data_IF_758039305525
#
_entry.id   IF_758039305525
#
_cell.length_a   1.000
_cell.length_b   1.000
_cell.length_c   1.000
_cell.angle_alpha   90.00
_cell.angle_beta   90.00
_cell.angle_gamma   90.00
#
_symmetry.space_group_name_H-M   'P 1'
#
loop_
_entity.id
_entity.type
_entity.pdbx_description
1 polymer ?
#
# COMPACT_ATOMS: atom_id res chain seq x y z
N UNK A 1 -1.67 -17.26 1.27
CA UNK A 1 -1.90 -16.66 2.42
C UNK A 1 -2.80 -15.19 1.92
N UNK A 2 -3.97 -14.67 2.15
CA UNK A 2 -3.93 -13.32 1.52
C UNK A 2 -3.91 -12.35 2.55
N UNK A 3 -2.87 -11.07 2.01
CA UNK A 3 -2.09 -10.20 2.42
C UNK A 3 -3.75 -9.39 3.29
N UNK A 4 -4.68 -8.81 2.30
CA UNK A 4 -5.19 -7.99 2.58
C UNK A 4 -6.70 -9.01 3.32
N UNK A 5 -7.39 -8.33 4.51
CA UNK A 5 -8.70 -8.52 4.54
C UNK A 5 -9.85 -7.85 3.07
N UNK A 6 -10.83 -8.80 3.64
CA UNK A 6 -11.80 -7.86 2.35
C UNK A 6 -12.35 -6.38 2.69
N UNK A 7 -12.35 -5.91 3.79
CA UNK A 7 -12.35 -4.57 4.09
C UNK A 7 -11.60 -3.87 3.64
N UNK A 8 -10.42 -4.44 4.27
CA UNK A 8 -9.39 -2.89 3.94
C UNK A 8 -8.98 -3.29 2.11
N UNK A 9 -9.61 -4.38 1.43
CA UNK A 9 -9.24 -4.32 0.22
C UNK A 9 -10.45 -3.53 -0.50
N UNK A 10 -11.58 -3.25 0.27
CA UNK A 10 -12.66 -2.75 -0.41
C UNK A 10 -12.93 -1.21 0.33
N UNK A 11 -11.88 -0.97 1.41
CA UNK A 11 -11.69 0.44 1.73
C UNK A 11 -10.19 0.74 0.64
N UNK A 12 -9.43 0.80 0.39
CA UNK A 12 -8.54 0.69 -0.60
C UNK A 12 -9.00 0.79 -1.94
N UNK A 13 -9.71 -0.02 -2.16
CA UNK A 13 -10.32 0.63 -3.72
C UNK A 13 -11.51 1.75 -3.65
N UNK A 14 -11.97 1.82 -2.91
CA UNK A 14 -13.00 3.29 -2.26
C UNK A 14 -12.30 4.31 -2.21
N UNK A 15 -10.94 4.65 -1.86
CA UNK A 15 -9.96 5.38 -1.99
C UNK A 15 -9.58 5.98 -3.43
N UNK A 16 -8.87 4.70 -4.00
CA UNK A 16 -8.76 4.89 -5.67
C UNK A 16 -9.62 5.41 -6.40
N UNK A 17 -11.16 4.97 -6.16
CA UNK A 17 -11.97 5.62 -6.93
C UNK A 17 -12.70 6.42 -6.85
N UNK A 18 -12.28 7.47 -5.60
CA UNK A 18 -12.35 9.07 -5.16
C UNK A 18 -11.12 10.00 -5.60
N UNK A 19 -9.98 9.16 -5.50
CA UNK A 19 -9.16 9.86 -5.72
C UNK A 19 -8.70 10.32 -7.50
N UNK A 20 -9.60 9.35 -8.10
CA UNK A 20 -9.63 8.99 -9.74
C UNK A 20 -10.01 10.83 -10.17
N UNK A 21 -10.83 11.56 -9.44
CA UNK A 21 -11.65 12.30 -10.33
C UNK A 21 -10.37 13.83 -9.45
N UNK A 22 -9.63 13.53 -9.05
CA UNK A 22 -8.65 14.95 -8.58
C UNK A 22 -7.48 14.62 -8.68
N UNK A 23 -6.79 13.07 -9.37
CA UNK A 23 -5.78 13.07 -9.34
C UNK A 23 -4.83 13.94 -9.94
N UNK A 24 -3.92 14.06 -9.83
CA UNK A 24 -2.73 15.59 -10.22
C UNK A 24 -3.42 16.86 -10.25
N UNK A 25 -3.86 17.17 -9.53
CA UNK A 25 -4.50 18.40 -8.71
C UNK A 25 -3.97 18.79 -7.86
N UNK A 26 -4.67 20.25 -7.36
CA UNK A 26 -4.44 20.99 -6.07
C UNK A 26 -5.10 20.18 -5.28
N UNK A 27 -6.25 19.88 -5.42
CA UNK A 27 -7.16 18.86 -4.93
C UNK A 27 -7.01 17.10 -4.11
N UNK A 28 -6.20 16.46 -4.63
CA UNK A 28 -6.06 14.99 -4.37
C UNK A 28 -6.19 15.10 -2.72
N UNK A 29 -6.48 13.90 -2.41
CA UNK A 29 -6.78 13.71 -0.91
C UNK A 29 -5.84 12.53 -0.58
N UNK A 30 -5.06 13.22 0.72
CA UNK A 30 -4.41 12.76 1.47
C UNK A 30 -4.93 11.45 2.36
N UNK A 31 -4.83 10.65 2.15
CA UNK A 31 -5.80 9.14 2.56
C UNK A 31 -4.83 8.83 3.71
N UNK A 32 -5.56 8.69 4.81
CA UNK A 32 -4.86 7.83 5.88
C UNK A 32 -4.50 6.41 5.98
N UNK A 33 -3.44 6.10 6.39
CA UNK A 33 -2.67 4.38 5.75
C UNK A 33 -3.76 3.29 5.76
N UNK A 34 -4.85 2.56 5.44
CA UNK A 34 -5.34 1.43 5.60
C UNK A 34 -4.98 0.14 5.77
N UNK A 35 -3.16 -0.15 5.69
CA UNK A 35 -2.68 -1.47 5.66
C UNK A 35 -1.14 -0.48 5.81
N UNK A 36 -0.48 -1.34 7.18
CA UNK A 36 0.72 -1.17 7.15
C UNK A 36 1.65 -2.82 7.20
N UNK A 37 2.05 -2.78 5.90
CA UNK A 37 2.87 -3.71 5.80
C UNK A 37 4.57 -3.96 6.25
N UNK A 38 5.02 -4.67 6.90
CA UNK A 38 6.78 -4.78 7.51
C UNK A 38 7.41 -5.92 6.15
N UNK A 39 8.77 -5.34 5.85
CA UNK A 39 9.43 -6.78 5.90
C UNK A 39 9.97 -7.42 6.47
N UNK A 40 10.40 -8.96 7.30
CA UNK A 40 10.71 -9.33 8.42
C UNK A 40 12.15 -9.66 8.23
N UNK A 41 12.86 -9.65 7.37
CA UNK A 41 14.15 -9.50 7.12
C UNK A 41 14.68 -8.66 6.71
N UNK A 42 14.32 -7.29 6.92
CA UNK A 42 14.76 -6.32 6.59
C UNK A 42 14.33 -4.66 7.87
N UNK A 43 14.53 -3.78 7.52
CA UNK A 43 13.63 -2.71 8.06
C UNK A 43 12.46 -2.01 6.90
N UNK A 44 12.39 -2.69 6.07
CA UNK A 44 11.57 -1.83 4.95
C UNK A 44 10.05 -1.92 5.34
N UNK A 45 9.28 -1.06 5.25
CA UNK A 45 7.56 -0.67 5.94
C UNK A 45 6.80 -0.02 4.65
N UNK A 46 5.39 -0.35 4.38
CA UNK A 46 4.73 -0.11 3.35
C UNK A 46 3.39 0.39 4.02
N UNK A 47 3.09 1.76 3.94
CA UNK A 47 2.13 2.01 4.11
C UNK A 47 1.27 2.55 3.03
N UNK A 48 -0.39 1.71 2.81
CA UNK A 48 -0.55 1.68 1.26
C UNK A 48 -2.54 2.68 1.96
N UNK A 49 -2.64 3.44 0.86
CA UNK A 49 -3.66 4.02 0.90
C UNK A 49 -4.34 3.85 -0.25
N UNK A 50 -4.08 3.07 -1.27
CA UNK A 50 -5.20 3.17 -2.24
C UNK A 50 -4.86 1.14 -2.86
N UNK A 51 -5.50 1.01 -3.46
CA UNK A 51 -4.98 -0.54 -4.98
C UNK A 51 -5.84 0.17 -6.18
N UNK A 52 -4.96 -0.23 -7.11
CA UNK A 52 -5.20 0.50 -8.64
C UNK A 52 -6.43 -0.82 -8.90
N UNK A 53 -8.12 -0.09 -9.42
CA UNK A 53 -8.69 -0.43 -9.88
C UNK A 53 -8.88 -1.66 -10.92
N UNK A 54 -8.11 -1.52 -11.67
CA UNK A 54 -7.46 -2.29 -12.98
C UNK A 54 -6.42 -3.47 -12.71
N UNK A 55 -5.85 -3.46 -11.48
CA UNK A 55 -4.89 -4.47 -11.29
C UNK A 55 -5.08 -4.18 -9.80
N UNK A 56 -5.74 -4.69 -8.96
CA UNK A 56 -6.01 -4.74 -7.60
C UNK A 56 -4.73 -5.26 -6.77
N UNK A 57 -3.73 -6.29 -7.49
CA UNK A 57 -2.81 -6.32 -6.97
C UNK A 57 -1.73 -5.58 -7.03
N UNK A 58 -1.95 -4.29 -7.09
CA UNK A 58 -0.66 -3.34 -7.69
C UNK A 58 -1.36 -2.13 -6.17
N UNK A 59 -0.88 -1.90 -5.32
CA UNK A 59 -1.10 -0.79 -4.53
C UNK A 59 -0.44 0.75 -4.14
N UNK A 60 -1.00 1.47 -4.06
CA UNK A 60 -0.44 2.79 -3.62
C UNK A 60 -0.03 2.95 -2.32
N UNK A 61 0.67 4.01 -1.87
CA UNK A 61 1.07 4.05 -0.69
C UNK A 61 2.37 5.09 -0.33
N UNK A 62 2.99 4.83 0.56
CA UNK A 62 4.54 5.03 1.10
C UNK A 62 5.44 3.72 1.35
N UNK A 63 6.57 4.14 0.95
CA UNK A 63 7.93 2.90 0.78
C UNK A 63 8.78 3.56 1.97
N UNK A 64 8.55 2.91 3.31
CA UNK A 64 10.28 3.50 3.81
C UNK A 64 11.09 2.50 3.52
N UNK A 65 12.47 2.60 2.89
CA UNK A 65 13.24 0.91 2.57
C UNK A 65 14.23 1.42 3.66
N UNK A 66 14.67 2.12 4.28
CA UNK A 66 15.44 2.06 5.55
C UNK A 66 16.63 3.41 5.01
N UNK A 67 16.40 3.64 4.08
CA UNK A 67 17.06 4.93 3.24
C UNK A 67 17.61 6.07 3.35
N UNK A 68 16.85 6.44 4.99
CA UNK A 68 16.70 7.60 5.74
C UNK A 68 15.41 9.07 5.20
N UNK A 69 14.60 8.31 4.19
CA UNK A 69 13.79 8.58 3.99
C UNK A 69 12.28 8.29 3.35
N UNK A 70 10.84 8.36 3.48
CA UNK A 70 10.20 7.49 2.59
C UNK A 70 9.99 8.10 1.24
N UNK A 71 9.31 7.36 0.55
CA UNK A 71 9.08 7.43 -0.93
C UNK A 71 7.33 7.23 -1.22
N UNK A 72 6.70 8.05 -1.65
CA UNK A 72 5.69 7.58 -2.50
C UNK A 72 5.55 6.90 -3.85
N UNK A 73 4.97 5.80 -4.02
CA UNK A 73 5.16 5.04 -5.10
C UNK A 73 4.04 3.75 -5.31
N UNK A 74 4.32 3.00 -5.81
CA UNK A 74 3.61 1.97 -6.11
C UNK A 74 4.38 0.59 -6.07
N UNK A 75 3.34 -0.58 -5.15
CA UNK A 75 4.09 -2.09 -4.93
C UNK A 75 3.20 -2.86 -5.06
N UNK A 76 3.64 -4.01 -5.94
CA UNK A 76 3.25 -5.23 -6.14
C UNK A 76 2.73 -6.19 -5.11
N UNK A 77 1.82 -6.36 -4.56
CA UNK A 77 1.79 -7.41 -3.84
C UNK A 77 1.44 -8.70 -3.66
N UNK A 78 1.89 -9.24 -4.99
CA UNK A 78 2.68 -10.42 -5.33
C UNK A 78 3.91 -10.62 -5.68
N UNK A 79 4.89 -9.38 -5.59
CA UNK A 79 6.01 -9.32 -6.07
C UNK A 79 6.65 -9.98 -4.47
N UNK A 80 6.55 -11.04 -3.78
CA UNK A 80 6.62 -11.44 -2.67
C UNK A 80 8.08 -12.07 -2.75
N UNK A 81 9.34 -12.07 -3.58
CA UNK A 81 9.63 -13.19 -3.77
C UNK A 81 11.19 -12.69 -4.42
N UNK A 82 11.90 -11.60 -4.02
CA UNK A 82 13.07 -11.57 -4.00
C UNK A 82 14.24 -11.95 -2.89
N UNK A 83 13.39 -12.49 -2.54
CA UNK A 83 14.47 -13.49 -1.38
C UNK A 83 13.10 -13.80 0.21
N UNK A 84 12.09 -14.59 -0.04
CA UNK A 84 11.56 -15.60 1.16
C UNK A 84 10.50 -15.09 1.43
N UNK A 85 10.09 -15.74 2.47
CA UNK A 85 8.22 -15.61 2.67
C UNK A 85 8.07 -14.61 3.79
N UNK A 86 8.37 -13.29 3.92
CA UNK A 86 8.35 -12.28 4.81
C UNK A 86 7.52 -11.10 4.65
N UNK A 87 6.29 -11.19 4.75
CA UNK A 87 5.24 -10.10 4.70
C UNK A 87 4.37 -10.41 5.79
N UNK A 88 4.22 -9.80 7.11
CA UNK A 88 3.53 -9.76 7.91
C UNK A 88 2.96 -8.00 8.34
N UNK A 89 1.80 -8.50 8.67
CA UNK A 89 0.76 -7.22 8.87
C UNK A 89 -0.33 -6.76 9.88
N UNK A 90 -0.05 -5.23 10.32
CA UNK A 90 -0.32 -4.48 11.50
C UNK A 90 -1.35 -3.94 11.38
N UNK A 91 -2.49 -3.95 11.31
CA UNK A 91 -3.36 -2.96 10.96
C UNK A 91 -3.08 -1.57 11.78
N UNK A 92 -3.20 -0.60 10.34
CA UNK A 92 -3.09 0.86 10.55
C UNK A 92 -4.11 0.84 12.13
N UNK A 93 -4.02 1.60 13.16
CA UNK A 93 -4.79 2.17 14.46
C UNK A 93 -5.40 3.51 14.11
#
# INVERSE_FOLDING_TARGET
MKLLTKAQHQTLLANSQRQEAVRGTEAEIDFSPVVKLFYPAGVATWLLTELEPEDPDIARGLADLGMGCAEFGTVRLSERDVTGPLWTRVAAR
#
